data_IF_209102235279
#
_entry.id   IF_209102235279
#
_cell.length_a   1.000
_cell.length_b   1.000
_cell.length_c   1.000
_cell.angle_alpha   90.00
_cell.angle_beta   90.00
_cell.angle_gamma   90.00
#
_symmetry.space_group_name_H-M   'P 1'
#
loop_
_entity.id
_entity.type
_entity.pdbx_description
1 polymer ?
#
# COMPACT_ATOMS: atom_id res chain seq x y z
N UNK A 1 24.71 13.39 5.16
CA UNK A 1 23.44 12.44 5.75
C UNK A 1 23.65 12.74 6.92
N UNK A 2 22.10 12.95 7.91
CA UNK A 2 21.74 12.66 9.05
C UNK A 2 21.85 11.45 9.79
N UNK A 3 22.03 11.69 11.06
CA UNK A 3 21.60 10.60 11.78
C UNK A 3 19.99 9.79 11.56
N UNK A 4 19.01 10.83 11.50
CA UNK A 4 17.46 11.17 11.37
C UNK A 4 17.62 10.43 9.78
N UNK A 5 18.19 10.72 8.69
CA UNK A 5 18.04 10.35 7.43
C UNK A 5 18.11 8.98 7.37
N UNK A 6 18.89 8.42 8.36
CA UNK A 6 19.63 6.80 8.11
C UNK A 6 18.12 5.86 8.52
N UNK A 7 17.82 6.66 10.05
CA UNK A 7 16.88 6.01 10.15
C UNK A 7 15.53 5.56 9.46
N UNK A 8 15.43 6.55 8.83
CA UNK A 8 14.15 6.97 7.92
C UNK A 8 14.49 5.93 6.44
N UNK A 9 15.54 6.11 6.28
CA UNK A 9 16.24 5.39 5.13
C UNK A 9 15.60 3.99 5.35
N UNK A 10 15.65 3.19 6.36
CA UNK A 10 15.66 2.03 7.06
C UNK A 10 14.35 1.33 6.93
N UNK A 11 13.25 2.75 6.61
CA UNK A 11 12.07 1.80 6.97
C UNK A 11 11.43 1.76 5.11
N UNK A 12 12.27 1.90 4.38
CA UNK A 12 12.08 2.00 3.03
C UNK A 12 12.67 0.99 2.77
N UNK A 13 12.21 -0.41 2.44
CA UNK A 13 12.69 -1.89 1.94
C UNK A 13 13.27 -1.45 0.32
N UNK A 14 14.35 -1.41 -0.30
CA UNK A 14 14.55 -1.65 -1.81
C UNK A 14 14.27 -0.36 -2.04
N UNK A 15 14.39 0.52 -1.06
CA UNK A 15 13.65 2.27 -1.67
C UNK A 15 12.06 2.69 -2.50
N UNK A 16 11.68 1.16 -2.32
CA UNK A 16 10.54 1.75 -3.03
C UNK A 16 9.11 1.70 -1.74
N UNK A 17 9.07 0.85 -0.80
CA UNK A 17 7.92 0.24 0.11
C UNK A 17 8.20 1.07 1.26
N UNK A 18 7.70 1.63 1.77
CA UNK A 18 7.54 2.22 2.93
C UNK A 18 6.80 0.81 4.39
N UNK A 19 7.60 1.19 5.12
CA UNK A 19 7.44 0.04 6.33
C UNK A 19 7.71 0.55 7.40
N UNK A 20 6.74 1.47 8.39
CA UNK A 20 7.58 1.75 9.71
C UNK A 20 6.05 1.75 11.02
N UNK A 21 6.34 0.77 11.46
CA UNK A 21 4.70 0.30 12.26
C UNK A 21 4.84 1.36 13.61
N UNK A 22 5.86 2.13 13.83
CA UNK A 22 5.72 3.56 14.85
C UNK A 22 5.29 4.89 14.40
N UNK A 23 4.72 4.84 13.19
CA UNK A 23 4.20 6.32 12.15
C UNK A 23 2.90 5.78 11.80
N UNK A 24 1.99 6.15 12.36
CA UNK A 24 0.65 6.42 12.66
C UNK A 24 0.13 6.96 11.15
N UNK A 25 0.58 7.45 10.02
CA UNK A 25 0.38 7.75 8.93
C UNK A 25 0.16 6.89 8.05
N UNK A 26 -1.14 6.69 7.50
CA UNK A 26 -2.01 5.72 5.97
C UNK A 26 -1.21 6.11 5.01
N UNK A 27 -0.84 7.30 4.75
CA UNK A 27 0.02 7.74 3.43
C UNK A 27 0.60 8.89 4.09
N UNK A 28 2.35 8.15 3.14
CA UNK A 28 3.70 8.93 3.75
C UNK A 28 4.07 9.51 2.10
N UNK A 29 4.86 10.75 1.99
CA UNK A 29 5.27 11.27 0.72
C UNK A 29 6.55 9.58 0.35
N UNK A 30 6.42 9.76 -1.29
CA UNK A 30 7.29 8.89 -1.26
C UNK A 30 8.51 9.18 -1.64
N UNK A 31 9.44 8.38 -1.11
CA UNK A 31 11.20 8.49 -1.20
C UNK A 31 11.46 9.32 -2.78
N UNK A 32 10.99 9.34 -3.61
CA UNK A 32 11.38 9.64 -5.06
C UNK A 32 10.28 10.27 -5.58
N UNK A 33 10.33 11.41 -6.22
CA UNK A 33 9.45 11.38 -7.20
C UNK A 33 8.27 12.51 -6.70
N UNK A 34 7.48 12.80 -7.26
CA UNK A 34 6.27 13.26 -6.90
C UNK A 34 5.60 12.26 -6.08
N UNK A 35 4.20 12.50 -5.08
CA UNK A 35 3.38 11.89 -4.87
C UNK A 35 3.11 11.35 -3.06
N UNK A 36 2.36 10.33 -3.28
CA UNK A 36 2.22 9.92 -2.07
C UNK A 36 2.20 7.90 -2.18
N UNK A 37 2.78 7.27 -1.17
CA UNK A 37 2.61 5.63 -1.00
C UNK A 37 1.76 5.34 0.45
N UNK A 38 1.90 4.21 0.42
CA UNK A 38 1.09 3.87 1.81
C UNK A 38 2.02 3.66 2.49
N UNK A 39 1.95 3.36 3.86
CA UNK A 39 2.61 2.73 5.30
C UNK A 39 2.30 0.97 5.03
N UNK A 40 3.07 0.09 4.30
CA UNK A 40 2.69 -1.44 4.41
C UNK A 40 2.68 -1.97 5.72
N UNK A 41 3.20 -1.45 7.34
CA UNK A 41 2.74 -1.65 8.33
C UNK A 41 1.40 -1.49 8.97
N UNK A 42 0.65 -0.39 8.36
CA UNK A 42 -0.53 -0.03 8.55
C UNK A 42 -1.81 -1.56 8.48
N UNK A 43 -2.25 -1.57 9.12
CA UNK A 43 -3.65 -2.62 9.11
C UNK A 43 -4.43 -2.39 7.96
N UNK A 44 -4.80 -0.90 7.82
CA UNK A 44 -5.74 -0.28 7.04
C UNK A 44 -5.22 -0.65 5.32
N UNK A 45 -4.15 -0.13 4.92
CA UNK A 45 -3.46 -0.59 3.78
C UNK A 45 -3.66 -2.05 3.32
N UNK A 46 -3.79 -2.93 4.31
CA UNK A 46 -4.28 -4.44 3.53
C UNK A 46 -5.55 -4.59 3.35
N UNK A 47 -6.28 -3.78 4.76
CA UNK A 47 -8.04 -3.73 4.12
C UNK A 47 -8.65 -3.31 3.04
N UNK A 48 -7.62 -2.19 2.82
CA UNK A 48 -7.86 -1.54 1.10
C UNK A 48 -7.66 -2.52 0.52
N UNK A 49 -6.23 -2.93 0.47
CA UNK A 49 -6.08 -4.03 -0.96
C UNK A 49 -6.75 -5.38 -0.95
N UNK A 50 -7.28 -5.65 -0.26
CA UNK A 50 -8.39 -6.59 0.16
C UNK A 50 -9.42 -6.25 -0.32
N UNK A 51 -10.25 -5.07 0.19
CA UNK A 51 -11.82 -4.93 -0.63
C UNK A 51 -11.53 -4.48 -2.27
N UNK A 52 -10.45 -3.57 -2.69
CA UNK A 52 -10.33 -3.45 -3.83
C UNK A 52 -10.33 -5.25 -4.75
N UNK A 53 -9.19 -5.91 -4.07
CA UNK A 53 -9.47 -7.01 -4.70
C UNK A 53 -10.76 -8.12 -4.79
N UNK A 54 -11.59 -7.72 -3.63
CA UNK A 54 -12.82 -8.52 -3.43
C UNK A 54 -14.10 -7.52 -4.43
N UNK A 55 -13.96 -6.66 -4.70
CA UNK A 55 -14.74 -6.07 -5.50
C UNK A 55 -14.25 -6.46 -7.22
N UNK A 56 -12.91 -6.38 -7.30
CA UNK A 56 -12.56 -6.68 -8.54
C UNK A 56 -12.88 -8.61 -9.35
N UNK A 57 -13.03 -9.76 -7.92
CA UNK A 57 -13.48 -10.70 -7.87
C UNK A 57 -14.83 -10.92 -8.13
N UNK A 58 -15.68 -10.17 -7.33
CA UNK A 58 -17.28 -9.96 -7.41
C UNK A 58 -17.45 -9.31 -8.70
N UNK A 59 -16.61 -8.22 -9.34
CA UNK A 59 -16.95 -8.48 -11.04
C UNK A 59 -16.95 -9.38 -11.83
N UNK A 60 -15.64 -9.73 -11.72
CA UNK A 60 -15.01 -10.80 -12.59
C UNK A 60 -16.24 -12.10 -12.39
N UNK A 61 -16.61 -12.36 -11.30
CA UNK A 61 -17.63 -13.28 -10.73
C UNK A 61 -19.08 -12.79 -11.50
N UNK A 62 -19.53 -12.16 -11.54
CA UNK A 62 -20.82 -11.67 -12.32
C UNK A 62 -20.36 -11.41 -13.59
N UNK A 63 -19.92 -11.28 -14.32
CA UNK A 63 -19.47 -11.53 -15.85
C UNK A 63 -19.27 -12.75 -16.25
N UNK A 64 -18.64 -13.47 -15.67
CA UNK A 64 -18.66 -15.16 -16.08
C UNK A 64 -20.22 -15.44 -15.09
N UNK A 65 -21.15 -15.71 -14.82
CA UNK A 65 -22.42 -15.83 -14.14
C UNK A 65 -23.20 -15.42 -15.26
N UNK A 66 -23.19 -14.62 -16.01
CA UNK A 66 -23.95 -13.24 -17.20
C UNK A 66 -23.80 -13.96 -18.46
N UNK A 67 -22.17 -14.29 -18.65
CA UNK A 67 -22.16 -15.20 -20.55
C UNK A 67 -22.22 -16.14 -20.17
N UNK A 68 -22.89 -17.12 -18.94
CA UNK A 68 -22.77 -18.32 -19.21
C UNK A 68 -23.89 -18.82 -19.09
N UNK A 69 -25.48 -18.40 -18.79
CA UNK A 69 -26.58 -17.99 -18.39
C UNK A 69 -27.25 -17.32 -19.54
#
# INVERSE_FOLDING_TARGET
>A
MSDMDKSEAAHWIWGIIYYNPDDPKFFVPKRFGLGYTFNFADRRTWILFAAIAAIAIVIKVMKHKAVKG
#
